data_IF_174993013028
#
_entry.id   IF_174993013028
#
_cell.length_a   1.000
_cell.length_b   1.000
_cell.length_c   1.000
_cell.angle_alpha   90.00
_cell.angle_beta   90.00
_cell.angle_gamma   90.00
#
_symmetry.space_group_name_H-M   'P 1'
#
loop_
_entity.id
_entity.type
_entity.pdbx_description
1 polymer ?
#
# COMPACT_ATOMS: atom_id res chain seq x y z
N UNK A 1 -2.00 -4.28 -25.98
CA UNK A 1 -3.09 -4.61 -24.73
C UNK A 1 -3.05 -5.61 -23.96
N UNK A 2 -2.59 -5.71 -23.07
CA UNK A 2 -2.16 -6.68 -22.16
C UNK A 2 -3.72 -7.31 -21.40
N UNK A 3 -3.59 -8.26 -20.72
CA UNK A 3 -4.68 -8.52 -19.81
C UNK A 3 -4.14 -8.74 -18.35
N UNK A 4 -3.92 -7.86 -17.71
CA UNK A 4 -3.44 -7.74 -15.99
C UNK A 4 -4.42 -7.83 -15.01
N UNK A 5 -3.72 -8.93 -13.95
CA UNK A 5 -4.48 -8.60 -12.42
C UNK A 5 -4.11 -8.01 -11.74
N UNK A 6 -4.36 -7.15 -10.71
CA UNK A 6 -3.77 -6.04 -9.77
C UNK A 6 -4.40 -6.84 -8.63
N UNK A 7 -3.10 -6.78 -7.64
CA UNK A 7 -3.23 -7.25 -6.38
C UNK A 7 -2.88 -6.57 -5.52
N UNK A 8 -4.12 -5.43 -4.90
CA UNK A 8 -3.56 -4.50 -4.24
C UNK A 8 -3.60 -4.10 -2.95
N UNK A 9 -3.14 -2.95 -1.80
CA UNK A 9 -3.35 -2.80 -0.77
C UNK A 9 -4.52 -1.32 -1.27
N UNK A 10 -5.79 -1.81 -0.58
CA UNK A 10 -6.95 -0.71 -0.41
C UNK A 10 -6.28 1.02 -0.35
N UNK A 11 -5.12 1.08 0.27
CA UNK A 11 -4.63 2.37 0.22
C UNK A 11 -4.38 3.20 -0.94
N UNK A 12 -4.16 2.04 -2.10
CA UNK A 12 -3.96 2.65 -3.33
C UNK A 12 -5.46 2.73 -4.19
N UNK A 13 -6.84 2.70 -3.31
CA UNK A 13 -7.51 2.48 -4.38
C UNK A 13 -7.97 3.39 -5.53
N UNK A 14 -7.83 4.88 -4.58
CA UNK A 14 -8.04 5.67 -5.62
C UNK A 14 -7.41 6.28 -7.14
N UNK A 15 -6.08 5.91 -6.52
CA UNK A 15 -5.03 6.48 -7.85
C UNK A 15 -5.09 5.16 -8.58
N UNK A 16 -5.06 4.16 -8.08
CA UNK A 16 -5.14 2.67 -9.36
C UNK A 16 -6.36 2.72 -9.73
N UNK A 17 -7.26 3.06 -9.38
CA UNK A 17 -8.88 2.71 -9.95
C UNK A 17 -8.83 4.21 -10.93
N UNK A 18 -8.30 5.28 -10.29
CA UNK A 18 -7.91 6.22 -11.33
C UNK A 18 -7.21 6.13 -12.50
N UNK A 19 -6.20 5.42 -12.75
CA UNK A 19 -5.25 5.19 -13.58
C UNK A 19 -4.93 3.92 -14.06
N UNK A 20 -6.27 2.80 -14.07
CA UNK A 20 -7.38 1.88 -14.49
C UNK A 20 -7.16 2.21 -15.95
N UNK A 21 -8.74 3.44 -14.88
CA UNK A 21 -9.76 3.76 -16.38
C UNK A 21 -9.09 3.82 -17.23
N UNK A 22 -7.72 4.52 -16.90
CA UNK A 22 -7.20 5.33 -18.26
C UNK A 22 -6.06 4.54 -19.34
N UNK A 23 -5.60 3.27 -18.28
CA UNK A 23 -4.96 2.14 -19.06
C UNK A 23 -5.43 1.74 -20.32
N UNK A 24 -4.54 1.70 -21.31
CA UNK A 24 -5.04 1.07 -23.05
C UNK A 24 -4.65 -1.00 -22.40
N UNK A 25 -4.86 -1.24 -21.31
CA UNK A 25 -5.07 -2.33 -21.02
C UNK A 25 -6.13 -2.90 -20.08
N UNK A 26 -7.04 -3.89 -20.14
CA UNK A 26 -7.64 -4.55 -19.42
C UNK A 26 -7.08 -5.36 -18.21
N UNK A 27 -7.97 -4.55 -17.01
CA UNK A 27 -7.22 -4.94 -15.46
C UNK A 27 -8.41 -5.30 -14.42
N UNK A 28 -8.15 -6.57 -14.20
CA UNK A 28 -8.97 -7.20 -13.00
C UNK A 28 -8.34 -6.89 -12.24
N UNK A 29 -9.38 -6.07 -10.60
CA UNK A 29 -8.70 -5.96 -9.44
C UNK A 29 -8.97 -7.11 -8.31
N UNK A 30 -7.88 -7.26 -7.57
CA UNK A 30 -8.51 -7.89 -6.14
C UNK A 30 -7.72 -6.43 -5.08
N UNK A 31 -8.77 -6.44 -3.98
CA UNK A 31 -8.17 -5.50 -3.09
C UNK A 31 -7.88 -6.39 -1.88
N UNK A 32 -6.88 -5.89 -1.42
CA UNK A 32 -6.39 -6.20 -0.03
C UNK A 32 -6.61 -5.27 1.15
N UNK A 33 -6.80 -5.54 2.28
CA UNK A 33 -7.39 -4.81 3.96
C UNK A 33 -6.35 -4.05 4.12
N UNK A 34 -6.18 -2.54 4.32
CA UNK A 34 -5.28 -1.95 4.79
C UNK A 34 -5.10 -2.65 6.06
N UNK A 35 -3.71 -2.31 6.45
CA UNK A 35 -3.14 -3.34 7.64
C UNK A 35 -2.28 -4.33 7.99
N UNK A 36 -2.88 -5.47 6.72
CA UNK A 36 -1.84 -6.55 7.07
C UNK A 36 -0.57 -6.65 6.92
N UNK A 37 -0.04 -5.49 7.06
CA UNK A 37 1.40 -5.68 6.87
C UNK A 37 1.85 -5.36 8.40
N UNK A 38 1.13 -4.85 9.38
CA UNK A 38 0.92 -4.82 10.72
C UNK A 38 1.00 -6.10 11.65
N UNK A 39 0.16 -7.37 10.83
CA UNK A 39 0.38 -8.70 11.34
C UNK A 39 1.79 -9.47 10.74
N UNK A 40 2.41 -10.09 11.61
CA UNK A 40 3.92 -11.00 11.67
C UNK A 40 3.25 -11.67 10.34
N UNK A 41 3.69 -12.02 8.91
CA UNK A 41 3.59 -12.79 7.94
C UNK A 41 2.26 -12.79 7.62
N UNK A 42 1.40 -11.72 7.77
CA UNK A 42 -0.45 -11.71 7.37
C UNK A 42 -0.30 -11.30 5.87
N UNK A 43 0.40 -10.19 6.04
CA UNK A 43 0.45 -9.84 4.39
C UNK A 43 1.27 -10.68 3.17
N UNK A 44 1.68 -11.53 3.54
CA UNK A 44 2.91 -12.60 2.80
C UNK A 44 1.61 -13.67 2.02
N UNK A 45 0.47 -14.26 3.15
CA UNK A 45 -0.03 -15.50 3.40
C UNK A 45 -1.50 -15.35 2.12
N UNK A 46 -1.98 -14.10 2.69
CA UNK A 46 -3.04 -13.48 1.95
C UNK A 46 -2.62 -12.95 0.65
N UNK A 47 -1.48 -12.65 -0.13
CA UNK A 47 -0.71 -12.49 -1.23
C UNK A 47 -0.67 -13.78 -1.80
N UNK A 48 -0.27 -14.62 -1.18
CA UNK A 48 0.06 -15.68 -1.88
C UNK A 48 -1.12 -16.41 -2.22
N UNK A 49 -1.84 -16.60 -1.21
CA UNK A 49 -3.37 -17.64 -1.74
C UNK A 49 -4.28 -17.07 -2.88
N UNK A 50 -3.73 -15.21 -3.02
CA UNK A 50 -4.46 -14.88 -3.75
C UNK A 50 -3.88 -15.28 -5.17
N UNK A 51 -2.33 -14.97 -5.66
CA UNK A 51 -2.10 -15.25 -6.63
C UNK A 51 -2.15 -16.77 -6.80
N UNK A 52 -2.12 -17.96 -5.73
CA UNK A 52 -2.94 -19.50 -6.09
C UNK A 52 -4.07 -19.38 -6.50
N UNK A 53 -5.32 -18.61 -6.40
CA UNK A 53 -5.85 -18.48 -6.85
C UNK A 53 -6.19 -17.82 -8.41
N UNK A 54 -5.85 -17.21 -8.57
CA UNK A 54 -5.19 -16.96 -9.75
C UNK A 54 -4.88 -17.57 -10.86
N UNK A 55 -3.74 -18.42 -10.56
CA UNK A 55 -2.79 -19.55 -10.79
C UNK A 55 -3.76 -20.76 -11.09
N UNK A 56 -4.61 -20.82 -10.11
CA UNK A 56 -5.78 -22.43 -10.64
C UNK A 56 -6.99 -21.65 -11.11
N UNK A 57 -7.04 -20.63 -12.05
CA UNK A 57 -8.00 -20.22 -12.22
C UNK A 57 -9.24 -20.26 -11.48
N UNK A 58 -9.46 -19.85 -10.49
CA UNK A 58 -10.34 -19.82 -9.20
C UNK A 58 -10.44 -18.58 -8.93
N UNK A 59 -9.61 -17.63 -9.43
CA UNK A 59 -9.85 -16.22 -8.24
C UNK A 59 -11.05 -16.09 -8.66
N UNK A 60 -11.90 -15.41 -7.47
CA UNK A 60 -13.31 -14.88 -6.96
C UNK A 60 -13.74 -13.58 -7.69
N UNK A 61 -12.49 -13.11 -7.76
CA UNK A 61 -12.64 -11.27 -7.77
C UNK A 61 -12.33 -11.76 -9.77
N UNK A 62 -12.56 -12.50 -10.15
CA UNK A 62 -12.24 -12.64 -12.06
C UNK A 62 -13.74 -12.32 -12.37
N UNK A 63 -14.11 -11.11 -13.14
CA UNK A 63 -15.94 -11.11 -13.23
C UNK A 63 -16.18 -12.04 -14.35
N UNK A 64 -15.95 -12.54 -15.05
CA UNK A 64 -16.24 -13.57 -16.37
C UNK A 64 -15.62 -14.76 -16.66
N UNK A 65 -16.59 -15.83 -16.65
CA UNK A 65 -15.89 -17.00 -16.75
C UNK A 65 -14.59 -17.33 -17.81
N UNK A 66 -14.20 -18.10 -17.58
CA UNK A 66 -12.70 -18.21 -17.97
C UNK A 66 -12.42 -17.80 -19.51
N UNK A 67 -12.05 -16.14 -19.57
CA UNK A 67 -10.85 -16.33 -20.85
C UNK A 67 -9.70 -17.71 -20.82
N UNK A 68 -10.10 -18.83 -21.61
CA UNK A 68 -9.22 -19.78 -21.63
C UNK A 68 -7.72 -19.21 -21.31
N UNK A 69 -7.11 -18.51 -21.19
CA UNK A 69 -5.35 -17.74 -21.11
C UNK A 69 -5.49 -17.02 -19.67
N UNK A 70 -4.46 -17.14 -19.35
CA UNK A 70 -3.83 -16.84 -18.52
C UNK A 70 -3.78 -15.05 -17.85
N UNK A 71 -3.42 -14.19 -17.31
CA UNK A 71 -3.22 -12.89 -17.41
C UNK A 71 -1.29 -12.73 -17.63
N UNK A 72 -1.67 -11.89 -18.61
CA UNK A 72 -0.11 -11.56 -19.25
C UNK A 72 0.84 -11.05 -18.01
N UNK A 73 0.22 -10.28 -16.93
CA UNK A 73 1.02 -10.19 -15.99
C UNK A 73 -0.04 -10.11 -14.38
N UNK A 74 0.72 -10.65 -13.45
CA UNK A 74 0.13 -10.61 -12.04
C UNK A 74 0.63 -9.30 -11.60
N UNK A 75 0.24 -8.02 -11.25
CA UNK A 75 1.16 -7.13 -10.78
C UNK A 75 0.59 -6.79 -9.40
N UNK A 76 1.61 -6.30 -7.82
CA UNK A 76 1.25 -6.53 -6.94
C UNK A 76 1.25 -5.05 -6.30
N UNK A 77 0.54 -4.59 -6.38
CA UNK A 77 0.22 -2.98 -5.82
C UNK A 77 1.07 -2.55 -4.30
N UNK A 78 2.41 -3.01 -4.23
CA UNK A 78 2.84 -3.22 -2.74
C UNK A 78 4.44 -2.74 -3.05
N UNK A 79 4.76 -2.43 -2.07
CA UNK A 79 6.44 -2.14 -1.81
C UNK A 79 6.70 -3.04 -1.22
N UNK A 80 8.07 -3.53 -0.70
CA UNK A 80 8.71 -4.33 0.01
C UNK A 80 7.73 -4.79 1.34
N UNK A 81 6.73 -3.79 2.12
CA UNK A 81 6.05 -3.52 3.29
C UNK A 81 6.51 -4.63 4.06
N UNK A 82 7.82 -4.03 4.78
CA UNK A 82 8.00 -5.25 6.20
C UNK A 82 8.37 -6.57 5.20
N UNK A 83 8.69 -6.97 4.83
CA UNK A 83 9.21 -8.25 3.95
C UNK A 83 7.91 -9.01 3.69
N UNK A 84 6.83 -8.14 3.26
CA UNK A 84 4.86 -8.77 3.22
C UNK A 84 5.39 -9.43 1.83
N UNK A 85 6.19 -9.21 0.90
CA UNK A 85 6.32 -10.11 -0.10
C UNK A 85 7.52 -10.86 -0.71
N UNK A 86 8.09 -11.36 0.61
CA UNK A 86 9.28 -12.22 0.14
C UNK A 86 8.58 -13.73 0.30
N UNK A 87 9.30 -14.03 -0.76
CA UNK A 87 8.81 -15.75 -0.64
C UNK A 87 7.97 -15.87 -2.32
N UNK A 88 7.22 -14.97 -2.43
CA UNK A 88 5.65 -14.85 -3.35
C UNK A 88 6.71 -15.62 -4.71
N UNK A 89 5.51 -16.27 -4.87
CA UNK A 89 5.29 -16.94 -7.13
C UNK A 89 4.08 -16.87 -7.24
N UNK A 90 4.20 -16.87 -8.73
CA UNK A 90 3.53 -17.74 -9.81
C UNK A 90 4.01 -18.38 -10.84
N UNK A 91 3.02 -19.72 -10.78
CA UNK A 91 3.59 -20.40 -11.47
C UNK A 91 2.75 -20.33 -12.98
N UNK A 92 2.12 -19.67 -13.55
CA UNK A 92 1.25 -19.33 -14.76
C UNK A 92 1.88 -17.80 -15.27
N UNK A 93 2.13 -17.18 -14.24
CA UNK A 93 2.06 -15.45 -15.12
C UNK A 93 3.45 -14.93 -14.29
N UNK A 94 4.39 -13.48 -14.75
CA UNK A 94 5.10 -12.99 -14.78
C UNK A 94 4.63 -12.22 -13.33
N UNK A 95 5.43 -12.17 -11.73
CA UNK A 95 4.81 -11.08 -11.30
C UNK A 95 5.64 -9.57 -11.36
N UNK A 96 4.88 -8.95 -11.25
CA UNK A 96 5.57 -7.25 -11.36
C UNK A 96 5.39 -6.36 -10.10
N UNK A 97 6.50 -5.88 -9.52
CA UNK A 97 6.66 -5.49 -8.45
C UNK A 97 7.22 -4.11 -8.10
N UNK A 98 6.75 -2.93 -8.26
CA UNK A 98 7.55 -1.76 -8.10
C UNK A 98 8.49 -2.12 -6.74
N UNK A 99 10.13 -1.46 -7.58
CA UNK A 99 11.11 -1.60 -6.76
C UNK A 99 10.95 0.05 -5.78
N UNK A 100 10.39 -0.74 -4.31
CA UNK A 100 9.65 0.01 -3.41
C UNK A 100 9.88 -0.51 -1.92
N UNK A 101 10.30 0.28 -1.03
CA UNK A 101 10.31 -0.04 0.63
C UNK A 101 8.82 -0.35 1.22
N UNK A 102 7.96 0.69 0.57
CA UNK A 102 6.92 0.71 1.46
C UNK A 102 6.14 1.47 0.54
N UNK A 103 4.40 1.87 0.60
CA UNK A 103 3.66 2.15 -0.07
C UNK A 103 3.60 3.97 -0.54
N UNK A 104 4.42 5.01 0.37
CA UNK A 104 4.93 6.19 0.53
C UNK A 104 5.55 6.37 -0.88
N UNK A 105 6.56 5.39 -1.26
CA UNK A 105 7.33 5.55 -2.39
C UNK A 105 6.37 5.29 -3.64
N UNK A 106 4.97 4.77 -3.61
CA UNK A 106 4.10 4.38 -4.42
C UNK A 106 3.57 6.00 -4.95
N UNK A 107 3.06 6.21 -3.73
CA UNK A 107 2.92 7.46 -3.76
C UNK A 107 3.23 8.79 -3.91
N UNK A 108 4.32 8.98 -3.85
CA UNK A 108 5.67 9.81 -4.45
C UNK A 108 6.35 9.52 -5.15
N UNK A 109 6.14 8.58 -6.30
CA UNK A 109 6.51 8.34 -7.45
C UNK A 109 7.61 7.76 -7.76
N UNK A 110 8.45 7.85 -6.70
CA UNK A 110 10.28 8.02 -6.91
C UNK A 110 10.70 7.56 -5.16
N UNK A 111 11.98 6.22 -5.22
CA UNK A 111 12.28 5.80 -4.12
C UNK A 111 13.28 6.82 -3.56
N UNK A 112 13.82 7.85 -4.54
CA UNK A 112 15.36 8.27 -4.50
C UNK A 112 14.63 10.12 -3.82
N UNK A 113 13.12 10.39 -4.27
CA UNK A 113 12.74 11.19 -3.59
C UNK A 113 12.38 10.90 -2.28
N UNK A 114 11.21 9.75 -2.19
CA UNK A 114 11.00 9.67 -0.75
C UNK A 114 12.56 9.16 -0.21
N UNK A 115 13.27 8.47 -0.09
CA UNK A 115 14.91 9.20 0.73
C UNK A 115 15.35 9.98 0.81
N UNK A 116 15.26 11.25 -0.29
CA UNK A 116 15.25 12.58 0.47
C UNK A 116 14.55 13.40 1.08
N UNK A 117 13.10 13.04 1.03
CA UNK A 117 12.52 13.68 1.79
C UNK A 117 12.29 13.04 3.39
N UNK A 118 12.65 11.47 3.80
CA UNK A 118 12.73 10.53 4.80
C UNK A 118 13.82 11.65 5.52
N UNK A 119 15.08 12.23 4.72
CA UNK A 119 16.08 12.72 5.10
C UNK A 119 16.13 13.76 5.51
N UNK A 120 15.15 14.94 4.76
CA UNK A 120 15.05 15.82 5.41
C UNK A 120 14.30 16.44 6.17
N UNK A 121 13.08 15.19 6.53
CA UNK A 121 11.69 15.43 7.33
C UNK A 121 11.28 14.30 8.12
N UNK A 122 12.54 14.15 8.66
CA UNK A 122 12.63 12.40 9.93
C UNK A 122 11.31 12.62 10.85
N UNK A 123 10.88 11.86 11.33
CA UNK A 123 9.99 12.09 12.34
C UNK A 123 8.48 12.56 11.70
N UNK A 124 8.08 11.74 10.25
CA UNK A 124 7.37 12.65 9.43
C UNK A 124 6.14 10.93 9.71
N UNK A 125 4.94 11.25 9.69
CA UNK A 125 3.99 10.38 9.57
C UNK A 125 2.73 10.69 8.36
N UNK A 126 3.18 9.36 7.21
CA UNK A 126 2.46 10.03 6.45
C UNK A 126 1.10 9.40 6.40
N UNK A 127 0.13 10.16 5.21
CA UNK A 127 -0.77 9.96 4.75
C UNK A 127 -1.30 10.25 3.37
N UNK A 128 -2.07 9.63 2.43
CA UNK A 128 -2.57 9.56 1.54
C UNK A 128 -4.30 9.62 1.48
N UNK A 129 -4.72 9.50 0.43
CA UNK A 129 -6.43 9.72 0.35
C UNK A 129 -7.08 7.78 0.91
N UNK A 130 -5.56 7.48 0.28
CA UNK A 130 -6.36 5.71 0.62
C UNK A 130 -6.17 5.06 2.24
N UNK A 131 -4.79 6.29 2.51
CA UNK A 131 -5.39 5.92 3.97
C UNK A 131 -6.01 6.41 5.13
N UNK A 132 -6.57 7.32 5.16
CA UNK A 132 -7.27 8.23 5.69
C UNK A 132 -8.72 7.53 5.36
N UNK A 133 -8.99 6.76 4.64
CA UNK A 133 -10.01 6.09 4.29
C UNK A 133 -10.70 4.69 5.17
N UNK A 134 -9.21 4.48 4.79
CA UNK A 134 -9.33 2.40 5.31
C UNK A 134 -8.44 2.76 6.41
N UNK A 135 -8.04 3.59 7.61
CA UNK A 135 -7.37 3.33 8.74
C UNK A 135 -7.74 4.66 9.46
N UNK A 136 -8.52 4.31 10.89
CA UNK A 136 -8.33 5.26 11.84
C UNK A 136 -7.12 5.99 12.06
N UNK A 137 -7.53 7.26 11.71
CA UNK A 137 -6.18 8.27 11.82
C UNK A 137 -5.70 8.06 13.56
N UNK A 138 -4.42 8.39 14.40
CA UNK A 138 -4.38 8.15 15.30
C UNK A 138 -4.94 9.67 15.80
N UNK A 139 -4.91 9.55 17.19
CA UNK A 139 -5.87 10.66 18.03
C UNK A 139 -7.18 9.90 19.23
N UNK A 140 -7.36 10.85 19.85
CA UNK A 140 -8.39 10.58 20.91
C UNK A 140 -9.50 9.35 20.32
N UNK A 141 -10.25 9.17 19.15
CA UNK A 141 -10.86 8.59 18.68
C UNK A 141 -10.47 6.91 18.37
N UNK A 142 -9.47 7.08 17.53
CA UNK A 142 -8.60 5.58 17.34
C UNK A 142 -8.82 5.09 19.27
N UNK A 143 -7.68 5.83 19.92
CA UNK A 143 -7.46 5.28 21.30
C UNK A 143 -8.61 4.53 22.24
N UNK A 144 -9.91 5.66 21.74
CA UNK A 144 -10.85 5.16 22.75
C UNK A 144 -11.63 3.92 22.08
N UNK A 145 -11.81 3.63 20.55
CA UNK A 145 -11.99 2.29 19.99
C UNK A 145 -11.30 1.17 20.12
N UNK A 146 -9.89 1.51 20.49
CA UNK A 146 -9.04 0.58 20.84
C UNK A 146 -9.10 0.03 21.94
N UNK A 147 -9.30 0.79 23.26
CA UNK A 147 -9.73 0.50 24.67
C UNK A 147 -11.11 0.00 24.57
N UNK A 148 -12.40 0.12 23.88
CA UNK A 148 -12.93 -0.11 23.71
C UNK A 148 -13.36 -1.94 23.20
N UNK A 149 -12.09 -2.05 22.45
CA UNK A 149 -12.14 -3.22 22.03
C UNK A 149 -11.15 -4.19 22.60
N UNK A 150 -10.27 -3.77 23.32
CA UNK A 150 -9.37 -4.61 24.58
C UNK A 150 -9.96 -4.92 25.84
N UNK A 151 -11.20 -3.92 25.78
CA UNK A 151 -12.14 -4.36 27.05
C UNK A 151 -12.81 -5.37 26.86
N UNK A 152 -13.40 -5.73 25.71
CA UNK A 152 -14.22 -7.30 25.57
C UNK A 152 -12.93 -8.62 26.27
N UNK A 153 -12.05 -8.26 26.34
CA UNK A 153 -10.90 -9.18 26.57
C UNK A 153 -10.19 -9.03 28.04
N UNK A 154 -10.04 -7.70 28.43
CA UNK A 154 -9.40 -7.52 29.87
C UNK A 154 -10.44 -6.80 30.71
N UNK A 155 -10.18 -6.19 32.08
CA UNK A 155 -10.82 -5.17 32.48
C UNK A 155 -10.21 -3.96 31.89
N UNK A 156 -11.12 -2.65 32.39
CA UNK A 156 -10.75 -1.30 31.54
C UNK A 156 -9.46 -0.87 32.03
N UNK A 157 -8.63 -0.79 33.00
CA UNK A 157 -7.26 -0.34 33.66
C UNK A 157 -6.49 -1.18 32.31
N UNK A 158 -6.49 -1.95 32.22
CA UNK A 158 -5.48 -3.43 31.90
C UNK A 158 -5.77 -2.90 30.30
N UNK A 159 -7.12 -2.72 29.47
CA UNK A 159 -7.24 -2.32 28.48
C UNK A 159 -6.57 -0.77 27.82
N UNK A 160 -6.94 0.08 28.94
CA UNK A 160 -6.24 1.16 29.18
C UNK A 160 -4.65 1.24 28.67
N UNK A 161 -3.84 0.58 29.76
CA UNK A 161 -2.46 0.46 29.94
C UNK A 161 -1.62 -0.36 28.58
N UNK A 162 -2.55 -1.29 28.02
CA UNK A 162 -2.38 -2.01 26.70
C UNK A 162 -1.99 -0.90 25.36
N UNK A 163 -3.04 0.00 25.22
CA UNK A 163 -3.76 0.89 24.28
C UNK A 163 -2.66 1.81 24.37
N UNK A 164 -2.23 2.86 25.72
CA UNK A 164 -1.22 3.50 25.84
C UNK A 164 0.24 2.93 25.41
N UNK A 165 0.44 1.76 26.26
CA UNK A 165 1.77 1.04 25.59
C UNK A 165 2.05 0.85 23.93
N UNK A 166 0.84 0.76 23.35
CA UNK A 166 0.97 0.36 21.89
C UNK A 166 0.89 1.62 21.42
N UNK A 167 0.28 2.67 21.97
CA UNK A 167 0.44 4.34 21.31
C UNK A 167 1.54 5.08 21.57
N UNK A 168 2.53 4.12 22.11
CA UNK A 168 4.08 4.88 22.33
C UNK A 168 4.68 5.28 21.34
N UNK A 169 4.40 4.53 20.04
CA UNK A 169 5.02 4.92 18.75
C UNK A 169 4.61 6.30 18.25
N UNK A 170 3.43 6.93 18.55
CA UNK A 170 3.36 8.20 18.24
C UNK A 170 4.11 9.24 18.69
N UNK A 171 5.21 9.35 19.78
CA UNK A 171 6.27 10.23 20.38
C UNK A 171 7.48 9.98 19.31
N UNK A 172 7.51 8.93 18.18
CA UNK A 172 8.50 9.38 17.48
C UNK A 172 8.32 9.65 15.89
N UNK A 173 6.99 10.69 16.36
CA UNK A 173 6.61 11.51 15.22
C UNK A 173 6.41 13.01 15.85
N UNK A 174 6.38 14.08 14.67
CA UNK A 174 6.72 15.54 14.91
C UNK A 174 5.74 15.97 14.02
N UNK A 175 5.45 15.19 12.87
CA UNK A 175 4.58 16.00 11.60
C UNK A 175 4.08 14.87 10.74
N UNK A 176 2.65 15.17 10.29
CA UNK A 176 1.80 14.47 9.74
C UNK A 176 2.67 14.98 8.19
N UNK A 177 2.52 14.28 7.26
CA UNK A 177 2.72 14.53 5.65
C UNK A 177 1.77 14.01 4.77
N UNK A 178 0.93 15.04 4.40
CA UNK A 178 0.04 14.54 3.83
C UNK A 178 0.12 14.78 2.21
N UNK A 179 0.04 13.27 1.16
CA UNK A 179 0.49 13.09 0.11
C UNK A 179 -0.80 13.65 -0.93
N UNK A 180 -0.65 14.93 -1.85
CA UNK A 180 -1.90 15.23 -2.31
C UNK A 180 -1.48 14.70 -4.14
N UNK A 181 -2.51 14.41 -4.50
CA UNK A 181 -2.13 14.33 -6.03
C UNK A 181 -2.76 15.04 -6.94
N UNK A 182 -2.39 15.32 -7.57
CA UNK A 182 -3.02 16.84 -8.43
C UNK A 182 -4.52 16.64 -9.30
N UNK A 183 -4.28 15.27 -9.80
CA UNK A 183 -5.63 14.61 -10.39
C UNK A 183 -7.07 14.61 -9.48
N UNK A 184 -6.34 14.89 -7.92
CA UNK A 184 -7.78 14.83 -7.12
C UNK A 184 -8.02 16.01 -6.32
N UNK A 185 -7.34 17.14 -6.72
CA UNK A 185 -7.07 18.62 -6.39
C UNK A 185 -8.35 19.01 -5.93
N UNK A 186 -9.29 19.23 -7.02
CA UNK A 186 -10.75 19.51 -7.20
C UNK A 186 -11.65 18.53 -6.62
N UNK A 187 -11.27 17.26 -6.18
CA UNK A 187 -12.23 16.52 -5.60
C UNK A 187 -13.01 17.21 -4.08
N UNK A 188 -14.09 16.76 -3.95
CA UNK A 188 -14.60 16.80 -2.64
C UNK A 188 -14.38 16.36 -1.53
N UNK A 189 -13.70 14.84 -1.53
CA UNK A 189 -13.19 14.32 -0.40
C UNK A 189 -11.99 14.81 -0.29
N UNK A 190 -10.92 15.50 -0.88
CA UNK A 190 -9.78 16.00 -0.97
C UNK A 190 -10.37 17.41 0.13
N UNK A 191 -10.86 17.86 0.15
CA UNK A 191 -11.68 19.14 1.01
C UNK A 191 -11.53 18.29 2.54
N UNK A 192 -12.24 17.41 2.39
CA UNK A 192 -12.90 16.40 3.29
C UNK A 192 -11.35 16.10 4.36
N UNK A 193 -10.77 15.62 3.48
CA UNK A 193 -9.34 14.97 3.98
C UNK A 193 -8.40 16.20 4.93
N UNK A 194 -8.37 16.95 4.17
CA UNK A 194 -7.65 18.22 4.59
C UNK A 194 -7.86 18.86 6.46
N UNK A 195 -9.45 18.78 6.10
CA UNK A 195 -9.90 19.09 7.32
C UNK A 195 -9.45 17.86 8.24
N UNK A 196 -9.67 16.83 7.94
CA UNK A 196 -9.35 15.72 8.86
C UNK A 196 -7.75 15.57 9.17
N UNK A 197 -6.81 15.63 8.30
CA UNK A 197 -5.72 15.97 8.68
C UNK A 197 -5.07 16.82 9.66
N UNK A 198 -5.55 17.83 9.49
CA UNK A 198 -5.51 19.25 10.22
C UNK A 198 -5.90 19.08 11.44
N UNK A 199 -7.20 18.78 11.79
CA UNK A 199 -7.50 18.16 13.28
C UNK A 199 -6.79 17.43 13.58
N UNK A 200 -6.42 15.86 13.18
CA UNK A 200 -5.24 15.15 13.66
C UNK A 200 -4.15 15.82 14.06
N UNK A 201 -3.87 16.57 13.18
CA UNK A 201 -2.20 17.18 13.57
C UNK A 201 -2.21 18.19 15.03
N UNK A 202 -3.29 18.85 14.63
CA UNK A 202 -3.63 19.79 15.69
C UNK A 202 -3.79 18.97 17.45
N UNK A 203 -4.41 17.72 17.52
CA UNK A 203 -4.73 16.77 18.56
C UNK A 203 -3.77 16.22 19.09
N UNK A 204 -3.00 16.16 17.85
CA UNK A 204 -1.30 15.20 18.94
C UNK A 204 -0.21 16.23 18.41
N UNK A 205 -0.47 17.87 18.44
CA UNK A 205 0.67 18.45 18.41
C UNK A 205 1.39 18.71 17.41
N UNK A 206 1.27 17.50 16.24
CA UNK A 206 2.53 17.81 14.81
C UNK A 206 1.85 18.70 14.33
N UNK A 207 2.96 18.94 13.42
CA UNK A 207 3.20 20.09 12.18
C UNK A 207 2.65 19.20 11.27
N UNK A 208 1.45 19.83 10.60
CA UNK A 208 0.90 19.55 8.82
C UNK A 208 1.67 19.63 7.90
N UNK A 209 2.01 18.85 6.95
CA UNK A 209 3.21 19.27 6.14
C UNK A 209 2.36 18.79 4.81
N UNK A 210 2.38 19.88 3.73
CA UNK A 210 1.80 18.46 2.31
C UNK A 210 2.73 18.73 1.27
N UNK A 211 2.71 17.46 0.30
CA UNK A 211 3.80 17.13 -0.55
C UNK A 211 2.95 16.75 -1.45
N UNK A 212 3.25 17.08 -2.70
CA UNK A 212 2.94 16.79 -3.95
C UNK A 212 3.18 15.35 -4.32
N UNK A 213 2.34 14.33 -4.47
CA UNK A 213 2.73 13.26 -5.06
C UNK A 213 2.69 12.97 -6.52
N UNK A 214 3.15 11.89 -7.24
CA UNK A 214 3.78 11.62 -8.73
C UNK A 214 2.80 10.18 -8.77
N UNK A 215 2.26 10.84 -10.17
CA UNK A 215 1.21 9.42 -10.48
C UNK A 215 1.86 8.52 -11.91
N UNK A 216 3.38 8.61 -12.09
CA UNK A 216 4.23 8.67 -12.76
C UNK A 216 4.72 6.75 -12.94
N UNK A 217 4.91 6.50 -11.77
CA UNK A 217 5.11 5.47 -11.20
C UNK A 217 4.25 4.36 -11.47
N UNK A 218 2.96 4.54 -10.90
CA UNK A 218 1.86 3.48 -10.76
C UNK A 218 0.85 3.83 -12.20
N UNK A 219 1.27 5.05 -13.44
CA UNK A 219 0.98 5.31 -14.28
C UNK A 219 1.54 3.73 -15.45
N UNK A 220 2.83 4.13 -15.34
CA UNK A 220 4.16 3.45 -15.84
C UNK A 220 3.29 1.93 -15.55
N UNK A 221 2.88 1.59 -13.97
CA UNK A 221 3.08 -0.16 -13.70
C UNK A 221 1.36 -0.48 -14.52
N UNK A 222 0.26 0.22 -14.59
CA UNK A 222 -0.76 -0.13 -15.13
C UNK A 222 -0.84 -0.15 -16.86
N UNK A 223 0.45 0.84 -17.32
CA UNK A 223 0.76 0.90 -18.78
C UNK A 223 1.59 -0.28 -19.05
N UNK A 224 2.03 -1.05 -18.10
CA UNK A 224 3.08 -1.86 -18.60
C UNK A 224 4.58 -1.61 -19.00
N UNK A 225 4.39 -0.29 -19.18
CA UNK A 225 6.11 -0.05 -18.70
C UNK A 225 6.98 -0.31 -18.07
N UNK A 226 7.24 -1.67 -17.83
CA UNK A 226 8.14 -1.90 -17.10
C UNK A 226 9.84 -2.31 -17.02
N UNK A 227 10.41 -0.76 -16.89
CA UNK A 227 12.23 -0.92 -17.32
C UNK A 227 12.30 -1.65 -15.51
N UNK A 228 13.73 -1.86 -15.65
CA UNK A 228 14.13 -2.64 -14.29
C UNK A 228 14.73 -1.72 -13.50
N UNK A 229 15.10 -0.58 -13.53
CA UNK A 229 14.92 0.39 -12.63
C UNK A 229 13.74 0.77 -11.51
N UNK A 230 12.86 0.39 -11.49
CA UNK A 230 11.96 0.93 -11.17
C UNK A 230 10.87 -0.42 -10.49
N UNK A 231 10.55 -1.39 -11.44
CA UNK A 231 10.14 -2.50 -11.52
C UNK A 231 11.10 -4.15 -11.22
N UNK A 232 10.64 -5.03 -10.67
CA UNK A 232 11.31 -6.04 -10.58
C UNK A 232 10.02 -7.36 -11.50
N UNK A 233 10.64 -7.73 -12.72
CA UNK A 233 9.84 -8.51 -13.38
C UNK A 233 10.06 -10.01 -12.61
N UNK A 234 9.47 -11.05 -12.08
CA UNK A 234 9.31 -11.82 -11.40
C UNK A 234 9.37 -12.99 -12.39
N UNK A 235 9.79 -13.59 -13.42
CA UNK A 235 9.31 -14.80 -14.30
C UNK A 235 8.66 -16.19 -13.21
N UNK A 236 7.74 -16.92 -13.87
CA UNK A 236 7.03 -18.01 -13.28
C UNK A 236 7.55 -18.45 -12.63
N UNK A 237 7.47 -19.26 -11.45
CA UNK A 237 8.16 -20.36 -10.85
C UNK A 237 9.51 -19.55 -9.90
N UNK A 238 9.85 -18.85 -10.11
CA UNK A 238 10.73 -17.70 -9.64
C UNK A 238 10.22 -17.03 -8.34
N UNK A 239 11.38 -16.58 -7.13
CA UNK A 239 10.51 -16.03 -5.93
C UNK A 239 10.76 -15.29 -5.81
N UNK A 240 10.13 -13.94 -4.99
CA UNK A 240 10.76 -12.73 -4.96
C UNK A 240 12.13 -12.35 -3.36
N UNK A 241 12.73 -12.14 -3.41
CA UNK A 241 13.45 -12.33 -2.26
C UNK A 241 13.81 -10.37 -2.08
N UNK A 242 14.30 -10.50 -0.56
CA UNK A 242 14.39 -9.12 -0.25
C UNK A 242 15.96 -8.52 -0.59
N UNK A 243 16.55 -7.58 -0.49
CA UNK A 243 17.71 -7.29 -0.86
C UNK A 243 17.98 -5.93 0.05
N UNK A 244 19.19 -5.76 0.69
CA UNK A 244 19.72 -5.05 1.39
C UNK A 244 20.27 -3.61 0.28
N UNK A 245 20.13 -4.21 -1.22
CA UNK A 245 20.77 -3.25 -1.80
C UNK A 245 19.94 -1.54 -2.38
N UNK A 246 20.47 -0.94 -3.45
CA UNK A 246 19.06 0.11 -3.95
C UNK A 246 18.34 -0.63 -4.79
N UNK A 247 18.35 -1.99 -5.38
CA UNK A 247 17.22 -2.51 -6.00
C UNK A 247 16.28 -3.15 -4.99
N UNK A 248 16.43 -3.15 -3.22
CA UNK A 248 15.38 -3.73 -3.06
C UNK A 248 14.77 -4.83 -3.00
N UNK A 249 14.48 -5.12 -4.02
CA UNK A 249 14.09 -6.61 -3.99
C UNK A 249 14.88 -7.31 -5.38
N UNK A 250 14.43 -8.73 -5.22
CA UNK A 250 15.75 -9.30 -6.83
C UNK A 250 14.21 -10.61 -6.36
N UNK A 251 14.70 -11.49 -7.53
CA UNK A 251 14.14 -13.16 -7.42
C UNK A 251 15.44 -14.15 -7.66
N UNK A 252 14.78 -15.18 -7.08
CA UNK A 252 15.98 -16.49 -6.89
C UNK A 252 15.31 -17.21 -7.20
N UNK A 253 15.65 -18.81 -7.79
CA UNK A 253 15.29 -19.99 -7.74
C UNK A 253 14.52 -20.82 -6.96
#
# INVERSE_FOLDING_TARGET
MLRLKIIACKALFRELSLLAAHSPNIIDFTWLSWGMHDVIGGLVVALDEEIKAVDSGKDPHTSYPPFDQPFDAILLGYGLCSNGIEGLSSSTSPLVIPRAHDCITLFLGSKERYRQLFKENGGTFWFSAGWIENSPMPGKKRHEMMVAQYAEKYDLETAEYLVDLYEEWQQNYSRLGKINWAEFAEEEFTRSHDELTRKCAEELGWTLEEFEGDSTLLRDFVAGNWDDERFLVVPPGKKVEATYQDDIITFVD
#
